data_IF_726143059074
#
_entry.id   IF_726143059074
#
_cell.length_a   1.000
_cell.length_b   1.000
_cell.length_c   1.000
_cell.angle_alpha   90.00
_cell.angle_beta   90.00
_cell.angle_gamma   90.00
#
_symmetry.space_group_name_H-M   'P 1'
#
loop_
_entity.id
_entity.type
_entity.pdbx_description
1 polymer ?
#
# COMPACT_ATOMS: atom_id res chain seq x y z
N UNK A 1 31.30 8.60 2.94
CA UNK A 1 30.66 7.20 2.34
C UNK A 1 30.80 5.79 3.00
N UNK A 2 30.57 6.04 4.31
CA UNK A 2 31.08 5.06 4.99
C UNK A 2 29.53 4.37 5.48
N UNK A 3 29.17 2.98 5.53
CA UNK A 3 27.97 2.45 5.71
C UNK A 3 26.88 1.97 4.35
N UNK A 4 26.94 2.56 3.31
CA UNK A 4 25.73 2.47 2.23
C UNK A 4 26.30 1.00 1.50
N UNK A 5 25.57 0.41 1.19
CA UNK A 5 25.95 -0.95 0.12
C UNK A 5 26.12 -0.04 -1.04
N UNK A 6 27.34 -1.19 -1.87
CA UNK A 6 27.36 -0.92 -2.99
C UNK A 6 26.60 -1.01 -4.03
N UNK A 7 25.61 -1.91 -3.66
CA UNK A 7 24.77 -2.03 -4.68
C UNK A 7 23.43 -0.53 -4.60
N UNK A 8 23.11 -0.01 -3.73
CA UNK A 8 22.61 1.39 -3.50
C UNK A 8 23.23 2.53 -4.16
N UNK A 9 24.72 2.84 -3.96
CA UNK A 9 25.33 3.58 -4.62
C UNK A 9 25.75 3.41 -6.04
N UNK A 10 25.74 2.36 -6.50
CA UNK A 10 25.32 1.74 -8.01
C UNK A 10 23.93 2.12 -9.07
N UNK A 11 23.18 2.10 -7.74
CA UNK A 11 22.16 2.58 -8.53
C UNK A 11 21.78 3.81 -8.78
N UNK A 12 22.08 4.53 -7.77
CA UNK A 12 21.99 6.26 -7.54
C UNK A 12 23.05 6.53 -8.73
N UNK A 13 23.86 6.12 -9.06
CA UNK A 13 25.03 6.14 -10.23
C UNK A 13 24.05 6.59 -11.36
N UNK A 14 23.40 4.92 -11.46
CA UNK A 14 22.94 4.64 -12.67
C UNK A 14 21.48 5.88 -13.11
N UNK A 15 21.09 5.75 -11.66
CA UNK A 15 20.03 7.16 -12.24
C UNK A 15 20.32 8.16 -12.71
N UNK A 16 21.61 8.47 -12.03
CA UNK A 16 22.14 9.87 -12.28
C UNK A 16 23.00 10.04 -13.97
N UNK A 17 23.55 8.71 -14.39
CA UNK A 17 24.15 9.12 -15.87
C UNK A 17 23.60 8.38 -17.05
N UNK A 18 22.52 7.88 -17.15
CA UNK A 18 21.83 7.58 -18.13
C UNK A 18 20.88 6.69 -18.63
N UNK A 19 19.76 6.37 -17.17
CA UNK A 19 19.28 5.80 -17.28
C UNK A 19 17.62 6.55 -17.51
N UNK A 20 17.24 6.08 -18.27
CA UNK A 20 15.21 6.83 -18.62
C UNK A 20 15.04 6.58 -17.10
N UNK A 21 15.22 6.81 -16.31
CA UNK A 21 14.39 6.56 -14.79
C UNK A 21 13.53 6.27 -14.87
N UNK A 22 12.26 6.65 -15.60
CA UNK A 22 11.26 6.55 -15.45
C UNK A 22 10.44 4.85 -15.64
N UNK A 23 11.05 4.67 -16.88
CA UNK A 23 11.07 3.06 -17.51
C UNK A 23 11.72 2.29 -16.45
N UNK A 24 12.96 2.38 -16.08
CA UNK A 24 13.48 1.67 -15.04
C UNK A 24 12.80 1.60 -14.23
N UNK A 25 12.23 2.24 -13.46
CA UNK A 25 11.87 2.06 -12.25
C UNK A 25 10.22 0.92 -12.47
N UNK A 26 9.86 1.28 -13.11
CA UNK A 26 8.80 0.36 -13.80
C UNK A 26 9.22 -1.33 -14.24
N UNK A 27 10.36 -1.48 -14.33
CA UNK A 27 11.19 -2.46 -14.08
C UNK A 27 12.08 -3.14 -13.47
N UNK A 28 12.21 -2.59 -12.00
CA UNK A 28 12.90 -2.46 -10.90
C UNK A 28 11.88 -3.38 -9.82
N UNK A 29 12.69 -4.48 -9.36
CA UNK A 29 11.91 -5.03 -8.01
C UNK A 29 11.92 -3.80 -6.82
N UNK A 30 10.76 -3.90 -6.22
CA UNK A 30 9.91 -2.94 -5.02
C UNK A 30 11.10 -2.67 -4.13
N UNK A 31 12.31 -3.86 -4.12
CA UNK A 31 13.33 -3.52 -2.46
C UNK A 31 14.19 -2.25 -3.49
N UNK A 32 14.81 -2.59 -4.64
CA UNK A 32 15.44 -1.55 -5.06
C UNK A 32 14.74 0.31 -5.77
N UNK A 33 13.51 -0.27 -5.75
CA UNK A 33 12.66 1.28 -5.57
C UNK A 33 13.17 2.01 -4.42
N UNK A 34 12.91 1.27 -3.25
CA UNK A 34 12.72 1.57 -2.08
C UNK A 34 14.29 1.76 -1.24
N UNK A 35 15.42 1.12 -2.32
CA UNK A 35 16.58 1.39 -2.03
C UNK A 35 16.93 2.97 -2.29
N UNK A 36 16.73 2.92 -3.38
CA UNK A 36 16.66 4.88 -4.67
C UNK A 36 15.89 5.88 -4.22
N UNK A 37 14.78 5.15 -3.17
CA UNK A 37 13.76 6.28 -2.25
C UNK A 37 15.06 6.67 -0.89
N UNK A 38 15.66 5.89 -0.52
CA UNK A 38 16.66 5.88 0.81
C UNK A 38 17.55 6.67 0.71
N UNK A 39 18.54 6.14 -0.74
CA UNK A 39 19.73 6.73 -1.03
C UNK A 39 19.41 8.26 -1.65
N UNK A 40 18.25 8.49 -2.44
CA UNK A 40 18.51 9.52 -3.26
C UNK A 40 18.33 10.72 -1.81
N UNK A 41 16.73 10.30 -1.01
CA UNK A 41 16.88 11.21 0.14
C UNK A 41 17.38 11.55 1.38
N UNK A 42 18.93 10.50 1.10
CA UNK A 42 19.63 10.70 2.27
C UNK A 42 20.86 11.74 1.46
N UNK A 43 21.37 11.83 0.17
CA UNK A 43 21.84 12.88 -0.53
C UNK A 43 21.22 13.57 -0.89
N UNK A 44 20.28 14.17 -0.71
CA UNK A 44 19.46 14.85 -1.07
C UNK A 44 19.32 15.40 -2.70
N UNK A 45 19.23 14.02 -3.48
CA UNK A 45 19.08 13.87 -4.94
C UNK A 45 17.90 14.22 -5.62
N UNK A 46 16.81 15.48 -5.05
CA UNK A 46 15.60 15.78 -4.89
C UNK A 46 14.48 15.41 -6.50
N UNK A 47 15.55 15.32 -7.90
CA UNK A 47 15.40 14.72 -9.24
C UNK A 47 14.83 13.31 -8.99
N UNK A 48 15.74 12.95 -8.24
CA UNK A 48 15.48 11.57 -8.48
C UNK A 48 14.55 10.83 -7.54
N UNK A 49 14.46 11.47 -6.15
CA UNK A 49 13.78 11.49 -5.14
C UNK A 49 12.23 11.79 -6.05
N UNK A 50 12.14 12.58 -6.34
CA UNK A 50 10.51 13.33 -7.10
C UNK A 50 10.11 12.13 -8.06
N UNK A 51 10.73 11.49 -8.70
CA UNK A 51 10.92 10.49 -10.20
C UNK A 51 10.10 8.84 -9.50
N UNK A 52 11.08 9.02 -8.12
CA UNK A 52 10.58 7.96 -7.43
C UNK A 52 9.17 7.36 -6.41
N UNK A 53 9.02 8.80 -5.94
CA UNK A 53 7.58 9.43 -5.21
C UNK A 53 6.68 9.32 -6.46
N UNK A 54 6.26 10.01 -7.31
CA UNK A 54 5.30 10.10 -8.43
C UNK A 54 5.66 8.28 -9.33
N UNK A 55 6.31 7.75 -9.08
CA UNK A 55 6.24 6.27 -9.57
C UNK A 55 5.67 5.27 -8.15
N UNK A 56 5.76 5.77 -7.14
CA UNK A 56 5.35 4.82 -6.44
C UNK A 56 3.91 5.18 -5.47
N UNK A 57 3.51 6.67 -5.62
CA UNK A 57 2.16 7.20 -6.11
C UNK A 57 1.13 6.49 -6.94
N UNK A 58 1.78 5.72 -8.24
CA UNK A 58 1.41 5.14 -9.52
C UNK A 58 0.44 4.19 -8.73
N UNK A 59 1.84 3.07 -7.26
CA UNK A 59 1.80 1.91 -7.45
C UNK A 59 0.45 1.84 -6.15
N UNK A 60 0.46 3.13 -5.46
CA UNK A 60 -0.04 3.25 -4.18
C UNK A 60 -0.47 4.24 -4.03
N UNK A 61 -2.03 4.36 -4.74
CA UNK A 61 -2.29 6.06 -5.02
C UNK A 61 -3.55 6.26 -2.80
N UNK A 62 -3.84 7.51 -3.05
CA UNK A 62 -4.51 7.57 -1.98
C UNK A 62 -5.93 7.47 -2.48
N UNK A 63 -6.31 7.45 -3.22
CA UNK A 63 -8.04 7.21 -3.75
C UNK A 63 -8.27 5.69 -3.51
N UNK A 64 -9.56 5.26 -3.37
CA UNK A 64 -10.47 3.77 -3.25
C UNK A 64 -10.08 3.46 -4.95
N UNK A 65 -10.66 4.45 -6.03
CA UNK A 65 -10.88 4.54 -7.10
C UNK A 65 -9.41 3.94 -7.81
N UNK A 66 -8.58 4.56 -7.65
CA UNK A 66 -7.20 4.74 -8.33
C UNK A 66 -6.78 3.05 -7.61
N UNK A 67 -7.15 3.35 -6.45
CA UNK A 67 -6.25 1.63 -6.05
C UNK A 67 -7.05 0.80 -6.24
N UNK A 68 -8.46 0.56 -6.71
CA UNK A 68 -8.94 -0.67 -6.75
C UNK A 68 -8.21 -0.44 -9.06
N UNK A 69 -8.28 0.61 -9.32
CA UNK A 69 -7.43 0.38 -10.88
C UNK A 69 -5.75 0.11 -10.95
N UNK A 70 -5.59 0.29 -9.66
CA UNK A 70 -4.17 -0.11 -9.87
C UNK A 70 -3.20 -1.63 -9.62
N UNK A 71 -5.12 -2.19 -9.67
CA UNK A 71 -4.09 -3.65 -9.29
C UNK A 71 -3.32 -4.43 -8.30
N UNK A 72 -2.74 -3.22 -7.50
CA UNK A 72 -1.62 -3.94 -6.59
C UNK A 72 -2.06 -4.74 -5.67
N UNK A 73 -3.27 -4.33 -5.19
CA UNK A 73 -4.20 -5.51 -4.49
C UNK A 73 -4.03 -7.60 -5.10
N UNK A 74 -3.85 -7.34 -6.84
CA UNK A 74 -4.27 -8.50 -7.01
C UNK A 74 -2.47 -8.96 -7.11
N UNK A 75 -1.45 -8.10 -7.21
CA UNK A 75 0.02 -8.36 -7.29
C UNK A 75 0.55 -8.90 -6.03
N UNK A 76 0.97 -10.15 -5.87
CA UNK A 76 2.05 -11.35 -5.05
C UNK A 76 3.38 -10.52 -4.54
N UNK A 77 2.92 -9.39 -3.97
CA UNK A 77 4.17 -8.39 -3.30
C UNK A 77 4.87 -9.48 -1.91
N UNK A 78 6.44 -9.55 -2.26
CA UNK A 78 6.56 -9.77 -1.11
C UNK A 78 6.33 -9.32 0.41
N UNK A 79 6.07 -9.56 1.53
CA UNK A 79 5.79 -8.87 2.99
C UNK A 79 7.15 -7.92 3.50
N UNK A 80 8.06 -8.74 3.04
CA UNK A 80 9.63 -7.99 3.73
C UNK A 80 9.29 -6.74 3.18
N UNK A 81 9.24 -6.75 1.65
CA UNK A 81 9.80 -5.59 0.93
C UNK A 81 8.51 -4.34 1.25
N UNK A 82 7.29 -4.88 1.45
CA UNK A 82 6.21 -3.71 1.69
C UNK A 82 6.38 -3.10 2.75
N UNK A 83 7.15 -4.27 3.96
CA UNK A 83 7.13 -3.12 5.11
C UNK A 83 8.73 -2.55 5.52
N UNK A 84 9.48 -3.40 4.44
CA UNK A 84 11.31 -2.31 4.27
C UNK A 84 10.32 -0.70 3.97
N UNK A 85 9.44 -0.88 2.72
CA UNK A 85 9.37 0.38 1.87
C UNK A 85 8.29 1.50 2.75
N UNK A 86 7.53 1.00 3.91
CA UNK A 86 6.39 1.53 4.99
C UNK A 86 7.73 2.40 5.77
N UNK A 87 8.88 1.79 6.18
CA UNK A 87 9.93 1.97 6.88
C UNK A 87 10.42 3.30 5.98
N UNK A 88 10.84 3.25 4.76
CA UNK A 88 11.62 4.09 4.11
C UNK A 88 10.45 5.21 4.11
N UNK A 89 9.47 5.10 3.73
CA UNK A 89 8.44 6.33 3.45
C UNK A 89 8.22 6.47 4.11
N UNK A 90 8.09 6.11 5.65
CA UNK A 90 7.90 6.90 7.15
C UNK A 90 9.21 8.09 6.98
N UNK A 91 10.47 7.74 6.93
CA UNK A 91 11.63 8.20 7.11
C UNK A 91 11.85 9.21 6.12
N UNK A 92 11.53 9.24 4.83
CA UNK A 92 11.76 10.12 3.94
C UNK A 92 10.40 10.91 4.01
N UNK A 93 9.29 10.87 4.58
CA UNK A 93 7.88 11.66 4.37
C UNK A 93 7.12 11.41 3.52
N UNK A 94 7.25 10.41 2.95
CA UNK A 94 6.28 9.93 1.51
C UNK A 94 4.85 9.76 2.34
N UNK A 95 4.28 10.70 2.74
CA UNK A 95 2.83 10.11 3.41
C UNK A 95 1.96 9.86 2.77
N UNK A 96 1.87 10.39 1.44
CA UNK A 96 1.11 10.07 0.36
C UNK A 96 0.51 8.48 0.21
N UNK A 97 1.38 7.90 -0.13
CA UNK A 97 1.39 6.67 -0.49
C UNK A 97 1.33 5.47 1.27
N UNK A 98 1.42 6.15 2.15
CA UNK A 98 1.59 4.93 3.72
C UNK A 98 0.39 4.79 4.00
N UNK A 99 -0.90 5.27 3.49
CA UNK A 99 -3.16 4.80 3.94
C UNK A 99 -2.81 3.83 3.16
N UNK A 100 -1.96 3.13 1.75
CA UNK A 100 -2.59 2.17 0.78
C UNK A 100 -1.37 1.52 1.15
N UNK A 101 -0.28 1.57 1.46
CA UNK A 101 0.59 0.55 1.99
C UNK A 101 0.14 -0.15 3.70
N UNK A 102 -0.16 0.61 4.81
CA UNK A 102 -0.74 0.44 5.91
C UNK A 102 -1.95 -0.59 5.50
N UNK A 103 -3.10 -0.23 4.60
CA UNK A 103 -3.81 -1.05 4.22
C UNK A 103 -3.67 -2.50 3.47
N UNK A 104 -2.23 -2.55 2.85
CA UNK A 104 -1.96 -3.78 2.29
C UNK A 104 -1.16 -4.39 3.17
N UNK A 105 -0.47 -3.96 4.74
CA UNK A 105 0.20 -4.22 5.35
C UNK A 105 -0.79 -5.34 6.40
N UNK A 106 -2.07 -4.62 6.65
CA UNK A 106 -3.06 -4.96 7.94
C UNK A 106 -3.40 -6.19 7.16
N UNK A 107 -3.52 -6.53 5.93
CA UNK A 107 -4.03 -7.66 5.42
C UNK A 107 -3.40 -9.06 5.82
N UNK A 108 -2.15 -9.10 5.72
CA UNK A 108 -1.27 -10.16 6.32
C UNK A 108 -1.58 -10.74 7.82
N UNK A 109 -1.40 -11.80 7.99
CA UNK A 109 -1.62 -12.58 9.34
C UNK A 109 -0.95 -11.63 10.17
N UNK A 110 -1.26 -11.80 11.46
CA UNK A 110 -0.77 -11.04 12.64
C UNK A 110 0.67 -11.92 13.19
N UNK A 111 0.61 -13.57 12.77
CA UNK A 111 1.97 -14.07 13.69
C UNK A 111 3.11 -13.75 12.60
N UNK A 112 2.48 -13.20 10.93
CA UNK A 112 3.72 -13.01 10.00
C UNK A 112 4.12 -11.23 10.24
N UNK A 113 2.96 -10.34 10.74
CA UNK A 113 3.25 -8.98 10.67
C UNK A 113 3.77 -8.94 11.78
N UNK A 114 3.97 -9.02 12.93
CA UNK A 114 4.62 -9.20 14.57
C UNK A 114 6.14 -9.47 14.39
N UNK A 115 6.91 -10.21 13.00
CA UNK A 115 8.45 -10.54 13.43
C UNK A 115 8.96 -9.62 12.42
N UNK A 116 7.67 -8.76 11.46
CA UNK A 116 8.19 -7.81 10.59
C UNK A 116 8.03 -6.09 11.72
N UNK A 117 7.57 -6.28 11.64
CA UNK A 117 6.93 -4.82 13.10
C UNK A 117 7.95 -4.86 14.08
N UNK A 118 9.17 -5.54 14.49
CA UNK A 118 10.47 -5.33 14.79
C UNK A 118 11.04 -4.42 14.43
N UNK A 119 11.38 -4.31 12.92
CA UNK A 119 11.99 -3.24 12.02
C UNK A 119 10.98 -2.30 11.86
N UNK A 120 10.42 -1.53 12.57
CA UNK A 120 9.79 -0.28 12.74
C UNK A 120 10.09 0.49 14.44
N UNK A 121 10.44 1.91 14.13
CA UNK A 121 9.82 2.92 15.43
C UNK A 121 8.37 2.16 16.68
N UNK A 122 8.92 2.18 17.53
CA UNK A 122 7.99 1.93 18.49
C UNK A 122 6.16 2.50 19.02
N UNK A 123 6.44 3.56 18.06
CA UNK A 123 5.77 4.67 18.30
C UNK A 123 4.52 4.55 16.61
N UNK A 124 4.96 4.30 15.59
CA UNK A 124 4.97 3.30 14.75
C UNK A 124 3.92 2.49 14.18
N UNK A 125 4.62 1.58 15.25
CA UNK A 125 4.22 0.44 15.24
C UNK A 125 2.83 0.20 16.12
N UNK A 126 2.78 0.66 17.43
CA UNK A 126 1.83 1.16 17.89
C UNK A 126 0.54 1.34 17.08
N UNK A 127 0.95 1.96 16.53
CA UNK A 127 -0.03 3.14 15.60
C UNK A 127 -0.64 2.30 14.63
N UNK A 128 0.12 1.58 14.03
CA UNK A 128 -0.58 0.21 12.64
C UNK A 128 -1.05 -0.50 13.15
N UNK A 129 -0.77 -1.17 14.64
CA UNK A 129 -1.35 -2.24 15.43
C UNK A 129 -3.11 -1.36 15.82
N UNK A 130 -3.22 -0.33 16.01
CA UNK A 130 -4.00 -0.14 16.72
C UNK A 130 -5.24 0.42 15.63
N UNK A 131 -4.65 0.62 14.42
CA UNK A 131 -5.37 1.18 12.92
C UNK A 131 -5.63 -0.46 12.54
N UNK A 132 -4.92 -1.34 12.87
CA UNK A 132 -5.11 -2.78 12.15
C UNK A 132 -6.66 -3.20 12.97
N UNK A 133 -6.63 -3.28 14.50
CA UNK A 133 -7.29 -3.84 15.39
C UNK A 133 -8.86 -2.44 15.17
N UNK A 134 -8.57 -1.62 14.53
CA UNK A 134 -9.66 -0.68 14.07
C UNK A 134 -10.68 -1.40 13.29
N UNK A 135 -9.50 -1.38 11.68
CA UNK A 135 -10.28 -2.11 11.13
C UNK A 135 -10.89 -3.54 10.84
N UNK A 136 -10.23 -4.37 11.22
CA UNK A 136 -10.55 -5.68 11.68
C UNK A 136 -11.92 -5.49 12.35
N UNK A 137 -12.32 -4.06 13.70
CA UNK A 137 -13.25 -4.32 14.13
C UNK A 137 -14.77 -3.66 13.27
N UNK A 138 -14.51 -2.61 12.60
CA UNK A 138 -15.14 -2.59 11.16
C UNK A 138 -15.46 -3.42 9.92
N UNK A 139 -14.28 -4.19 9.79
CA UNK A 139 -15.02 -5.46 8.90
C UNK A 139 -16.19 -6.31 9.58
N UNK A 140 -15.82 -6.78 10.70
CA UNK A 140 -17.14 -7.75 11.63
C UNK A 140 -18.09 -6.93 11.69
N UNK A 141 -18.20 -5.33 11.51
CA UNK A 141 -19.31 -4.41 12.00
C UNK A 141 -20.11 -4.89 10.58
N UNK A 142 -19.40 -4.88 9.21
CA UNK A 142 -20.19 -4.73 7.87
C UNK A 142 -20.26 -6.28 7.87
N UNK A 143 -19.89 -7.06 7.98
CA UNK A 143 -20.32 -8.72 8.34
C UNK A 143 -21.26 -8.96 8.91
N UNK A 144 -21.43 -8.65 10.06
CA UNK A 144 -22.74 -8.31 11.29
C UNK A 144 -23.98 -7.98 10.25
N UNK A 145 -23.80 -6.75 9.88
CA UNK A 145 -25.07 -5.98 8.60
C UNK A 145 -25.53 -6.55 7.53
N UNK A 146 -24.10 -7.12 6.90
CA UNK A 146 -24.68 -7.98 5.76
C UNK A 146 -25.62 -9.04 5.99
N UNK A 147 -24.99 -10.33 7.03
CA UNK A 147 -25.43 -11.12 7.23
C UNK A 147 -27.27 -11.32 7.96
N UNK A 148 -27.42 -9.80 8.52
CA UNK A 148 -28.57 -9.21 8.87
C UNK A 148 -29.79 -9.08 7.84
N UNK A 149 -28.84 -8.51 6.64
CA UNK A 149 -30.21 -8.16 5.36
C UNK A 149 -29.88 -9.19 4.87
N UNK A 150 -29.81 -10.61 4.58
CA UNK A 150 -29.74 -11.90 4.06
C UNK A 150 -31.25 -12.67 4.66
N UNK A 151 -30.68 -12.37 6.33
CA UNK A 151 -32.19 -12.87 7.28
C UNK A 151 -33.17 -12.40 7.03
N UNK A 152 -33.12 -10.94 6.75
CA UNK A 152 -34.77 -9.98 7.10
C UNK A 152 -35.59 -10.55 5.73
N UNK A 153 -34.34 -10.66 4.49
CA UNK A 153 -34.99 -10.98 3.38
C UNK A 153 -35.55 -12.43 2.90
N UNK A 154 -34.92 -13.27 4.55
CA UNK A 154 -35.60 -14.76 4.05
C UNK A 154 -36.70 -15.24 4.60
N UNK A 155 -37.72 -14.30 5.16
CA UNK A 155 -39.29 -14.81 5.51
C UNK A 155 -40.19 -13.87 4.77
N UNK A 156 -40.77 -14.06 3.81
CA UNK A 156 -41.97 -13.20 3.13
C UNK A 156 -41.95 -11.72 2.74
N UNK A 157 -40.93 -11.55 1.73
CA UNK A 157 -41.43 -10.63 1.10
C UNK A 157 -41.51 -10.96 -0.34
N UNK A 158 -42.69 -11.27 -0.44
CA UNK A 158 -42.90 -11.37 -2.19
C UNK A 158 -42.19 -10.54 -2.92
N UNK A 159 -41.17 -11.22 -3.57
CA UNK A 159 -40.73 -10.17 -4.72
C UNK A 159 -41.73 -9.65 -5.76
N UNK A 160 -42.25 -8.42 -6.03
CA UNK A 160 -43.00 -7.82 -6.61
C UNK A 160 -42.66 -8.43 -7.82
N UNK A 161 -43.59 -9.01 -8.56
CA UNK A 161 -43.30 -9.61 -9.91
C UNK A 161 -44.03 -9.01 -11.15
N UNK A 162 -43.99 -7.58 -10.95
CA UNK A 162 -44.42 -6.56 -11.76
C UNK A 162 -43.25 -6.30 -12.15
N UNK A 163 -43.31 -6.05 -13.48
CA UNK A 163 -41.71 -5.89 -14.32
C UNK A 163 -41.84 -4.34 -14.47
N UNK A 164 -42.59 -3.56 -14.34
CA UNK A 164 -42.44 -2.08 -13.83
C UNK A 164 -41.21 -1.30 -12.58
N UNK A 165 -40.78 -2.67 -11.78
CA UNK A 165 -40.41 -1.75 -10.33
C UNK A 165 -38.57 -2.34 -10.93
N UNK A 166 -37.60 -2.94 -12.38
CA UNK A 166 -36.60 -3.05 -12.68
C UNK A 166 -36.10 -1.48 -13.14
N UNK A 167 -36.66 -0.88 -13.52
CA UNK A 167 -36.94 0.44 -14.20
C UNK A 167 -36.36 2.35 -13.40
N UNK A 168 -35.72 2.02 -12.61
CA UNK A 168 -35.27 2.86 -12.09
C UNK A 168 -34.19 3.02 -11.03
N UNK A 169 -32.63 2.35 -11.86
CA UNK A 169 -31.43 2.90 -11.48
C UNK A 169 -30.59 2.79 -12.66
N UNK A 170 -31.23 4.05 -13.38
CA UNK A 170 -29.93 4.68 -14.52
C UNK A 170 -29.37 5.65 -13.61
#
# INVERSE_FOLDING_TARGET
MVGDKDKEVSLLVKALYGMNLRDALRKMALSDVTSLLSISSKYDFQDVRSDVVQYLESLFPKSLEKYKASKIHEQALEPNQLFGLLVVALRCEVLLIVPALCYICAKIPLPRTVSLLRELPTNQMEQFLLGRDWLCGVSQIILKRSIRATKTGGGALKICGYSGCLGAFY
#
